data_IF_106020410657
#
_entry.id   IF_106020410657
#
_cell.length_a   1.000
_cell.length_b   1.000
_cell.length_c   1.000
_cell.angle_alpha   90.00
_cell.angle_beta   90.00
_cell.angle_gamma   90.00
#
_symmetry.space_group_name_H-M   'P 1'
#
loop_
_entity.id
_entity.type
_entity.pdbx_description
1 polymer ?
#
# COMPACT_ATOMS: atom_id res chain seq x y z
N UNK A 1 12.15 -20.91 14.70
CA UNK A 1 11.89 -19.64 13.95
C UNK A 1 12.89 -19.62 12.38
N UNK A 2 11.95 -18.84 11.65
CA UNK A 2 12.04 -19.14 10.12
C UNK A 2 13.33 -18.94 9.96
N UNK A 3 14.12 -18.58 9.23
CA UNK A 3 15.65 -17.75 8.90
C UNK A 3 14.98 -16.42 8.39
N UNK A 4 15.36 -15.08 8.97
CA UNK A 4 14.85 -14.02 8.11
C UNK A 4 15.37 -13.64 6.41
N UNK A 5 14.69 -13.54 5.81
CA UNK A 5 14.76 -13.34 4.08
C UNK A 5 14.73 -12.15 3.98
N UNK A 6 15.70 -11.46 3.07
CA UNK A 6 15.01 -9.94 2.56
C UNK A 6 13.75 -10.48 1.85
N UNK A 7 13.81 -11.32 1.18
CA UNK A 7 13.36 -11.69 -0.32
C UNK A 7 11.26 -12.29 0.56
N UNK A 8 11.09 -12.00 1.89
CA UNK A 8 9.94 -12.70 2.62
C UNK A 8 9.57 -11.43 3.37
N UNK A 9 8.72 -10.32 2.84
CA UNK A 9 8.23 -9.16 2.81
C UNK A 9 6.97 -9.90 4.11
N UNK A 10 6.22 -9.28 5.03
CA UNK A 10 5.44 -9.28 5.46
C UNK A 10 4.21 -8.72 4.55
N UNK A 11 3.40 -9.00 3.84
CA UNK A 11 2.61 -9.13 2.61
C UNK A 11 1.21 -8.14 3.58
N UNK A 12 0.74 -7.12 3.43
CA UNK A 12 -0.43 -6.51 4.24
C UNK A 12 -1.55 -6.45 2.78
N UNK A 13 -2.70 -6.69 3.10
CA UNK A 13 -4.02 -5.89 2.23
C UNK A 13 -4.63 -4.86 2.69
N UNK A 14 -4.36 -3.32 1.87
CA UNK A 14 -4.88 -2.07 2.33
C UNK A 14 -6.02 -2.26 1.45
N UNK A 15 -7.17 -1.94 1.62
CA UNK A 15 -8.44 -1.85 1.43
C UNK A 15 -8.73 -0.09 1.27
N UNK A 16 -8.84 0.43 0.34
CA UNK A 16 -9.34 1.79 -0.05
C UNK A 16 -10.74 1.74 -0.91
N UNK A 17 -11.76 2.35 -0.05
CA UNK A 17 -12.82 2.65 -0.36
C UNK A 17 -13.47 3.81 -0.31
N UNK A 18 -14.02 4.25 -1.24
CA UNK A 18 -14.50 5.69 -1.64
C UNK A 18 -15.73 5.55 -1.55
N UNK A 19 -16.45 6.16 -0.54
CA UNK A 19 -18.02 6.15 -0.02
C UNK A 19 -18.49 7.46 -0.55
N UNK A 20 -19.90 7.56 -0.90
CA UNK A 20 -20.61 8.83 -1.11
C UNK A 20 -21.09 8.89 0.42
N UNK A 21 -20.49 10.10 0.85
CA UNK A 21 -21.68 10.65 2.43
C UNK A 21 -23.19 11.04 2.19
N UNK A 22 -24.06 10.90 2.35
CA UNK A 22 -25.44 11.41 2.17
C UNK A 22 -25.55 12.29 3.50
N UNK A 23 -25.15 13.88 3.25
CA UNK A 23 -25.49 14.40 4.57
C UNK A 23 -27.10 15.16 4.44
N UNK A 24 -28.30 14.62 5.36
CA UNK A 24 -29.38 15.03 5.39
C UNK A 24 -29.30 16.26 6.78
N UNK A 25 -29.90 17.75 6.15
CA UNK A 25 -29.97 18.66 7.43
C UNK A 25 -31.78 18.67 7.15
N UNK A 26 -31.54 18.45 8.98
CA UNK A 26 -32.99 18.77 9.33
C UNK A 26 -32.79 19.80 10.12
N UNK A 27 -33.54 21.54 9.38
CA UNK A 27 -33.98 22.15 9.90
C UNK A 27 -35.37 22.28 10.55
N UNK A 28 -35.10 22.59 12.09
CA UNK A 28 -36.18 23.13 12.85
C UNK A 28 -36.32 24.47 12.09
N UNK A 29 -37.97 24.63 11.97
CA UNK A 29 -38.58 25.77 11.82
C UNK A 29 -39.14 26.66 13.54
N UNK A 30 -38.29 27.20 13.87
CA UNK A 30 -38.36 28.11 14.97
C UNK A 30 -39.19 28.92 14.22
N UNK A 31 -40.69 29.43 14.97
CA UNK A 31 -40.99 31.06 14.51
C UNK A 31 -40.55 31.81 15.24
N UNK A 32 -39.78 32.77 14.99
CA UNK A 32 -39.10 33.66 15.69
C UNK A 32 -39.69 34.43 16.25
N UNK A 33 -39.94 34.52 17.44
CA UNK A 33 -40.72 35.49 18.64
C UNK A 33 -39.55 36.37 18.75
N UNK A 34 -39.45 37.54 18.12
CA UNK A 34 -38.27 38.79 18.87
C UNK A 34 -38.18 38.79 20.14
N UNK A 35 -36.94 37.76 20.77
CA UNK A 35 -36.90 38.94 21.82
C UNK A 35 -35.59 38.28 22.02
N UNK A 36 -33.89 38.72 22.47
CA UNK A 36 -32.56 38.80 22.86
C UNK A 36 -32.44 37.69 23.77
N UNK A 37 -31.80 36.33 22.60
CA UNK A 37 -31.02 35.76 23.11
C UNK A 37 -29.70 34.60 21.51
N UNK A 38 -28.37 34.99 21.49
CA UNK A 38 -27.88 34.60 20.58
C UNK A 38 -27.73 33.11 20.61
N UNK A 39 -28.66 32.44 21.10
CA UNK A 39 -28.43 30.89 21.08
C UNK A 39 -27.52 30.47 19.57
N UNK A 40 -26.11 29.89 19.93
CA UNK A 40 -25.35 30.02 18.70
C UNK A 40 -26.49 28.55 18.71
N UNK A 41 -27.08 27.95 17.55
CA UNK A 41 -27.62 26.98 16.50
C UNK A 41 -26.60 26.48 16.67
N UNK A 42 -26.28 24.98 17.48
CA UNK A 42 -25.68 23.68 16.94
C UNK A 42 -26.04 23.06 15.85
N UNK A 43 -26.19 23.08 14.65
CA UNK A 43 -26.09 22.40 13.74
C UNK A 43 -26.24 20.79 13.95
N UNK A 44 -27.11 19.89 14.56
CA UNK A 44 -26.81 18.50 14.87
C UNK A 44 -27.00 18.07 13.29
N UNK A 45 -25.69 17.73 13.19
CA UNK A 45 -25.86 16.48 11.43
C UNK A 45 -25.94 15.60 11.78
N UNK A 46 -26.93 14.59 11.44
CA UNK A 46 -26.93 13.29 11.81
C UNK A 46 -26.25 12.49 10.71
N UNK A 47 -24.81 12.46 10.31
CA UNK A 47 -24.17 11.64 9.61
C UNK A 47 -24.52 10.41 9.56
N UNK A 48 -25.68 9.82 8.52
CA UNK A 48 -25.65 8.57 8.32
C UNK A 48 -24.48 7.49 7.86
N UNK A 49 -24.37 6.72 8.10
CA UNK A 49 -22.92 5.98 7.91
C UNK A 49 -23.07 5.09 6.66
N UNK A 50 -24.32 4.80 6.23
CA UNK A 50 -24.68 3.98 5.48
C UNK A 50 -24.69 4.75 3.82
N UNK A 51 -23.44 5.38 3.84
CA UNK A 51 -23.18 5.79 2.33
C UNK A 51 -22.74 4.77 1.07
N UNK A 52 -22.80 4.59 -0.10
CA UNK A 52 -23.06 3.35 -1.14
C UNK A 52 -21.42 3.38 -1.64
N UNK A 53 -20.60 2.83 -1.42
CA UNK A 53 -19.57 2.18 -2.14
C UNK A 53 -19.29 2.80 -3.34
N UNK A 54 -18.76 3.75 -3.69
CA UNK A 54 -18.42 4.60 -5.41
C UNK A 54 -17.25 3.23 -6.30
N UNK A 55 -16.04 3.11 -5.32
CA UNK A 55 -14.67 2.43 -5.69
C UNK A 55 -14.01 2.18 -4.56
N UNK A 56 -13.67 0.58 -5.14
CA UNK A 56 -13.01 -0.20 -3.91
C UNK A 56 -11.51 -0.50 -4.81
N UNK A 57 -10.21 -0.66 -4.08
CA UNK A 57 -9.32 -0.50 -4.56
C UNK A 57 -8.28 -1.73 -3.35
N UNK A 58 -8.21 -2.92 -4.03
CA UNK A 58 -6.94 -3.83 -2.80
C UNK A 58 -5.44 -3.60 -3.68
N UNK A 59 -4.47 -3.25 -3.00
CA UNK A 59 -3.22 -3.26 -2.73
C UNK A 59 -2.54 -4.16 -1.71
N UNK A 60 -1.53 -5.17 -2.58
CA UNK A 60 -0.77 -5.65 -1.46
C UNK A 60 0.81 -4.70 -1.36
N UNK A 61 0.55 -4.41 0.15
CA UNK A 61 1.88 -3.98 0.43
C UNK A 61 2.77 -4.19 1.43
N UNK A 62 4.05 -4.50 1.35
CA UNK A 62 4.76 -4.90 2.35
C UNK A 62 5.91 -3.69 2.90
N UNK A 63 5.69 -3.62 3.85
CA UNK A 63 7.13 -2.80 4.39
C UNK A 63 8.24 -3.49 4.70
N UNK A 64 9.41 -2.17 3.76
CA UNK A 64 11.14 -2.62 4.11
C UNK A 64 11.47 -0.85 4.47
N UNK A 65 12.78 -0.79 4.96
CA UNK A 65 13.49 0.26 4.88
C UNK A 65 14.96 -0.32 3.89
N UNK A 66 15.28 0.37 2.95
CA UNK A 66 16.45 0.28 2.14
C UNK A 66 17.54 1.26 2.57
N UNK A 67 18.46 1.02 3.16
CA UNK A 67 19.86 1.92 3.36
C UNK A 67 21.21 1.46 2.97
N UNK A 68 22.12 2.41 2.60
CA UNK A 68 23.26 2.17 2.78
C UNK A 68 23.98 2.34 4.16
N UNK A 69 24.51 1.98 4.47
CA UNK A 69 25.51 2.04 6.38
C UNK A 69 25.90 3.29 6.26
N UNK A 70 25.82 4.24 7.15
CA UNK A 70 26.06 5.93 6.84
C UNK A 70 26.71 6.37 8.72
N UNK A 71 26.60 5.26 9.19
CA UNK A 71 26.55 5.55 10.63
C UNK A 71 27.45 4.35 11.68
N UNK A 72 27.71 4.63 12.92
CA UNK A 72 28.66 3.71 13.76
C UNK A 72 28.09 2.45 13.87
N UNK A 73 26.64 2.22 13.81
CA UNK A 73 25.90 1.00 13.91
C UNK A 73 25.86 -0.01 12.62
N UNK A 74 26.15 0.58 11.26
CA UNK A 74 26.53 -0.34 9.77
C UNK A 74 27.91 -0.07 9.62
N UNK A 75 28.44 -0.98 8.88
CA UNK A 75 29.62 -0.77 8.19
C UNK A 75 29.39 0.10 7.18
N UNK A 76 29.90 0.98 6.89
CA UNK A 76 30.02 2.33 5.73
C UNK A 76 29.76 1.61 4.41
N UNK A 77 28.97 2.22 3.76
CA UNK A 77 28.86 1.72 2.42
C UNK A 77 28.50 0.47 2.25
N UNK A 78 27.34 -0.31 3.32
CA UNK A 78 27.10 -1.40 2.87
C UNK A 78 25.42 -1.25 2.81
N UNK A 79 24.77 -1.99 1.70
CA UNK A 79 23.70 -2.28 1.19
C UNK A 79 23.07 -3.11 2.35
N UNK A 80 21.52 -2.31 3.40
CA UNK A 80 20.96 -2.92 4.21
C UNK A 80 19.22 -2.98 4.12
N UNK A 81 18.78 -4.19 4.36
CA UNK A 81 17.60 -3.77 4.21
C UNK A 81 16.52 -4.78 5.59
N UNK A 82 16.27 -4.26 6.03
CA UNK A 82 15.49 -3.60 7.36
C UNK A 82 16.32 -3.70 8.88
N UNK A 83 17.54 -3.00 8.23
CA UNK A 83 18.59 -3.06 9.18
C UNK A 83 19.46 -3.75 9.16
N UNK A 84 19.60 -4.99 8.21
CA UNK A 84 20.69 -6.25 7.71
C UNK A 84 20.89 -5.84 6.64
N UNK A 85 22.25 -6.69 6.57
CA UNK A 85 23.32 -6.42 5.33
C UNK A 85 22.55 -7.44 4.39
N UNK A 86 22.97 -7.03 3.37
CA UNK A 86 22.40 -8.08 2.07
C UNK A 86 23.69 -8.57 1.01
N UNK A 87 23.61 -9.25 0.33
CA UNK A 87 24.12 -9.89 -0.75
C UNK A 87 23.55 -9.88 -2.05
N UNK A 88 23.52 -9.02 -3.37
CA UNK A 88 22.97 -9.56 -4.48
C UNK A 88 23.80 -10.45 -4.88
N UNK A 89 23.05 -11.51 -5.00
CA UNK A 89 22.63 -12.85 -6.40
C UNK A 89 21.82 -12.54 -7.44
N UNK A 90 22.31 -11.24 -8.60
CA UNK A 90 21.69 -11.05 -9.18
C UNK A 90 21.85 -11.12 -10.58
N UNK A 91 20.41 -11.36 -11.96
CA UNK A 91 21.17 -11.51 -13.19
C UNK A 91 20.27 -10.80 -14.39
N UNK A 92 21.08 -9.96 -14.91
CA UNK A 92 19.79 -8.98 -15.97
C UNK A 92 19.13 -10.08 -16.91
N UNK A 93 18.04 -9.51 -16.22
CA UNK A 93 17.14 -10.51 -16.91
C UNK A 93 15.85 -9.49 -18.14
N UNK A 94 16.55 -9.56 -19.50
CA UNK A 94 15.86 -8.98 -21.01
C UNK A 94 14.25 -9.48 -21.15
N UNK A 95 13.39 -8.71 -20.93
CA UNK A 95 12.05 -9.10 -21.68
C UNK A 95 12.45 -9.95 -23.04
N UNK A 96 12.38 -11.25 -23.27
CA UNK A 96 12.84 -12.00 -24.17
C UNK A 96 12.03 -13.44 -24.22
N UNK A 97 11.52 -13.50 -25.71
CA UNK A 97 11.13 -15.16 -25.90
C UNK A 97 11.15 -15.46 -27.95
N UNK A 98 12.00 -16.68 -27.06
CA UNK A 98 12.17 -16.88 -28.55
C UNK A 98 11.31 -16.86 -29.97
N UNK A 99 9.89 -16.82 -29.82
CA UNK A 99 9.36 -17.14 -31.25
C UNK A 99 8.41 -15.58 -31.23
N UNK A 100 8.38 -15.25 -30.09
CA UNK A 100 7.69 -13.80 -29.89
C UNK A 100 8.18 -12.24 -29.78
N UNK A 101 9.77 -12.33 -30.13
CA UNK A 101 10.79 -11.49 -29.42
C UNK A 101 10.42 -10.97 -27.88
N UNK A 102 10.36 -9.63 -27.65
CA UNK A 102 10.41 -8.76 -26.67
C UNK A 102 8.83 -9.29 -26.36
N UNK A 103 7.98 -9.61 -26.91
CA UNK A 103 6.43 -10.21 -26.29
C UNK A 103 6.21 -10.98 -25.17
N UNK A 104 6.29 -11.10 -23.92
CA UNK A 104 6.06 -12.17 -22.77
C UNK A 104 4.70 -12.37 -22.40
N UNK A 105 4.32 -13.62 -22.01
CA UNK A 105 3.14 -13.82 -21.48
C UNK A 105 3.26 -14.33 -19.64
N UNK A 106 2.46 -14.14 -18.59
CA UNK A 106 2.99 -14.50 -17.82
C UNK A 106 3.47 -15.38 -17.19
N UNK A 107 2.74 -16.87 -18.24
CA UNK A 107 3.72 -18.29 -17.84
C UNK A 107 5.03 -17.78 -18.59
N UNK A 108 5.99 -17.61 -19.09
CA UNK A 108 7.21 -16.88 -19.68
C UNK A 108 7.73 -16.38 -17.97
N UNK A 109 7.36 -15.67 -17.51
CA UNK A 109 7.79 -14.49 -16.63
C UNK A 109 7.70 -15.63 -15.16
N UNK A 110 6.64 -16.38 -15.22
CA UNK A 110 6.75 -17.62 -14.09
C UNK A 110 7.82 -18.24 -14.01
N UNK A 111 7.80 -18.58 -15.19
CA UNK A 111 9.16 -19.66 -15.35
C UNK A 111 9.98 -19.49 -15.42
N UNK A 112 10.65 -17.99 -15.62
CA UNK A 112 11.81 -17.25 -15.32
C UNK A 112 12.07 -17.07 -14.21
N UNK A 113 11.08 -16.73 -13.23
CA UNK A 113 11.22 -16.37 -11.91
C UNK A 113 11.50 -17.61 -11.39
N UNK A 114 10.89 -18.78 -11.62
CA UNK A 114 10.87 -20.30 -10.91
C UNK A 114 12.84 -20.47 -10.90
N UNK A 115 13.42 -20.49 -12.63
CA UNK A 115 13.86 -21.28 -12.66
C UNK A 115 15.28 -20.17 -12.04
N UNK A 116 15.47 -18.87 -12.06
CA UNK A 116 16.08 -17.64 -10.83
C UNK A 116 16.33 -18.04 -9.31
N UNK A 117 15.00 -18.59 -9.15
CA UNK A 117 14.92 -18.98 -7.63
C UNK A 117 15.57 -20.34 -6.81
N UNK A 118 15.11 -21.32 -8.08
CA UNK A 118 16.01 -22.85 -8.04
C UNK A 118 17.71 -22.78 -8.46
N UNK A 119 18.32 -21.67 -9.14
CA UNK A 119 19.27 -21.19 -9.23
C UNK A 119 20.15 -20.29 -7.84
N UNK A 120 19.41 -20.37 -6.99
CA UNK A 120 19.58 -19.58 -5.92
C UNK A 120 19.74 -18.14 -5.77
N UNK A 121 19.00 -17.30 -7.25
CA UNK A 121 19.16 -16.06 -7.30
C UNK A 121 18.70 -14.99 -6.56
N UNK A 122 19.10 -13.90 -5.98
CA UNK A 122 17.57 -13.38 -5.09
C UNK A 122 17.30 -10.90 -5.82
#
# INVERSE_FOLDING_TARGET
VFPWSPEDPQLYLVEICLKEVLITRRGRREEDNFDEKADVDLDLVEVIEEGLVLQEEKLKVGFRTVECGTNLSHPPNVLCVNGRPIVIKGVNRHEFQWQRGRVLSEADMLQDLALLKAGNFN
#
